data_IF_199429749375
#
_entry.id   IF_199429749375
#
_cell.length_a   1.000
_cell.length_b   1.000
_cell.length_c   1.000
_cell.angle_alpha   90.00
_cell.angle_beta   90.00
_cell.angle_gamma   90.00
#
_symmetry.space_group_name_H-M   'P 1'
#
loop_
_entity.id
_entity.type
_entity.pdbx_description
1 polymer ?
#
# COMPACT_ATOMS: atom_id res chain seq x y z
N UNK A 1 -9.75 0.86 -16.14
CA UNK A 1 -9.81 -0.70 -16.15
C UNK A 1 -9.60 -1.17 -14.21
N UNK A 2 -10.79 -2.51 -14.13
CA UNK A 2 -10.24 -2.92 -12.43
C UNK A 2 -9.42 -4.26 -13.20
N UNK A 3 -8.11 -4.04 -12.36
CA UNK A 3 -7.04 -5.28 -12.16
C UNK A 3 -7.29 -5.86 -11.07
N UNK A 4 -7.05 -7.26 -11.41
CA UNK A 4 -6.62 -8.42 -10.47
C UNK A 4 -5.61 -7.57 -9.54
N UNK A 5 -5.47 -7.76 -8.01
CA UNK A 5 -4.68 -7.51 -6.94
C UNK A 5 -3.75 -8.82 -6.74
N UNK A 6 -2.86 -8.72 -6.80
CA UNK A 6 -1.92 -10.31 -6.34
C UNK A 6 -1.70 -10.44 -5.05
N UNK A 7 -2.19 -11.64 -4.82
CA UNK A 7 -2.28 -12.04 -3.12
C UNK A 7 -1.06 -12.35 -2.70
N UNK A 8 -0.96 -12.83 -1.25
CA UNK A 8 0.53 -13.10 -0.76
C UNK A 8 1.09 -14.37 -1.00
N UNK A 9 1.75 -14.41 -1.53
CA UNK A 9 3.00 -15.54 -2.05
C UNK A 9 3.17 -15.27 -3.57
N UNK A 10 2.79 -14.50 -4.19
CA UNK A 10 3.10 -14.00 -5.26
C UNK A 10 4.62 -13.08 -5.31
N UNK A 11 5.75 -13.89 -6.35
CA UNK A 11 7.00 -13.49 -6.07
C UNK A 11 7.41 -11.87 -5.86
N UNK A 12 6.12 -11.08 -6.51
CA UNK A 12 6.61 -9.51 -7.53
C UNK A 12 6.19 -9.00 -5.94
N UNK A 13 5.86 -9.37 -5.14
CA UNK A 13 5.12 -8.48 -3.95
C UNK A 13 6.74 -8.75 -2.83
N UNK A 14 7.41 -9.43 -2.97
CA UNK A 14 8.87 -9.67 -1.99
C UNK A 14 10.25 -9.12 -3.08
N UNK A 15 9.96 -8.54 -4.51
CA UNK A 15 11.08 -8.39 -4.87
C UNK A 15 11.18 -6.22 -5.09
N UNK A 16 11.58 -5.86 -4.64
CA UNK A 16 12.33 -4.72 -4.72
C UNK A 16 11.87 -3.61 -5.68
N UNK A 17 10.84 -2.75 -6.03
CA UNK A 17 10.85 -2.10 -7.25
C UNK A 17 11.73 -1.57 -7.90
N UNK A 18 11.88 -1.24 -9.53
CA UNK A 18 12.65 -0.41 -10.01
C UNK A 18 12.29 0.99 -10.23
N UNK A 19 13.21 1.71 -10.62
CA UNK A 19 12.81 3.43 -10.69
C UNK A 19 12.19 3.86 -12.14
N UNK A 20 11.44 4.47 -11.99
CA UNK A 20 10.63 4.61 -13.66
C UNK A 20 11.34 6.20 -14.06
N UNK A 21 11.08 5.79 -15.46
CA UNK A 21 11.47 7.23 -16.22
C UNK A 21 10.07 8.03 -16.75
N UNK A 22 9.80 9.24 -16.85
CA UNK A 22 8.96 9.85 -17.85
C UNK A 22 8.03 9.21 -18.97
N UNK A 23 9.13 7.97 -19.66
CA UNK A 23 9.18 7.51 -21.12
C UNK A 23 8.33 6.04 -20.69
N UNK A 24 8.00 5.54 -19.23
CA UNK A 24 7.36 4.51 -19.15
C UNK A 24 6.45 3.98 -19.71
N UNK A 25 6.29 2.96 -20.19
CA UNK A 25 4.87 2.62 -20.89
C UNK A 25 3.81 2.70 -20.59
N UNK A 26 2.89 3.49 -20.80
CA UNK A 26 1.36 3.30 -20.66
C UNK A 26 1.15 3.45 -19.30
N UNK A 27 2.18 4.58 -18.35
CA UNK A 27 2.42 5.15 -17.36
C UNK A 27 0.44 5.55 -16.58
N UNK A 28 0.06 6.39 -17.58
CA UNK A 28 -1.27 7.14 -17.30
C UNK A 28 -1.77 6.07 -17.10
N UNK A 29 -2.12 5.65 -17.83
CA UNK A 29 -3.18 4.64 -18.07
C UNK A 29 -3.11 2.99 -16.77
N UNK A 30 -1.60 3.22 -16.43
CA UNK A 30 -1.54 2.23 -15.05
C UNK A 30 -2.31 3.09 -13.73
N UNK A 31 -1.82 4.01 -13.64
CA UNK A 31 -2.27 5.34 -12.41
C UNK A 31 -4.00 5.26 -12.62
N UNK A 32 -4.54 5.36 -13.30
CA UNK A 32 -6.27 5.32 -13.54
C UNK A 32 -6.69 3.99 -13.51
N UNK A 33 -5.86 2.78 -13.77
CA UNK A 33 -6.03 1.81 -13.55
C UNK A 33 -5.99 1.28 -11.99
N UNK A 34 -4.79 1.89 -11.09
CA UNK A 34 -5.05 1.66 -10.00
C UNK A 34 -5.74 2.36 -9.05
N UNK A 35 -6.23 3.78 -9.32
CA UNK A 35 -7.48 4.36 -8.85
C UNK A 35 -8.58 3.24 -8.88
N UNK A 36 -9.06 2.87 -10.12
CA UNK A 36 -10.42 2.44 -10.02
C UNK A 36 -9.76 1.01 -9.19
N UNK A 37 -9.00 0.04 -9.55
CA UNK A 37 -8.76 -1.03 -8.32
C UNK A 37 -8.94 -0.81 -7.14
N UNK A 38 -8.49 0.38 -7.01
CA UNK A 38 -8.11 0.55 -5.08
C UNK A 38 -9.82 0.65 -4.90
N UNK A 39 -10.44 1.72 -5.78
CA UNK A 39 -11.69 2.50 -4.91
C UNK A 39 -12.97 0.85 -4.90
N UNK A 40 -12.86 -0.23 -6.24
CA UNK A 40 -13.48 -1.07 -6.39
C UNK A 40 -12.82 -2.41 -4.84
N UNK A 41 -11.94 -1.92 -4.60
CA UNK A 41 -11.90 -2.93 -3.56
C UNK A 41 -11.51 -2.09 -1.80
N UNK A 42 -12.54 -1.07 -2.05
CA UNK A 42 -12.43 -0.33 -0.86
C UNK A 42 -11.05 -0.48 0.10
N UNK A 43 -10.09 0.25 -0.62
CA UNK A 43 -8.75 0.14 -0.28
C UNK A 43 -8.34 2.28 0.25
N UNK A 44 -7.16 2.23 0.46
CA UNK A 44 -7.15 3.97 0.92
C UNK A 44 -5.90 4.12 0.00
N UNK A 45 -4.93 3.02 -0.32
CA UNK A 45 -4.04 3.18 -0.84
C UNK A 45 -3.59 1.89 -2.09
N UNK A 46 -2.81 1.99 -2.56
CA UNK A 46 -2.64 0.63 -3.82
C UNK A 46 -1.32 0.97 -4.06
N UNK A 47 -0.10 -0.18 -4.04
CA UNK A 47 1.05 0.28 -4.66
C UNK A 47 1.60 -0.52 -5.94
N UNK A 48 2.35 -0.52 -6.81
CA UNK A 48 2.53 -1.24 -8.38
C UNK A 48 2.43 -2.75 -8.25
N UNK A 49 2.65 -3.14 -7.18
CA UNK A 49 3.76 -4.32 -7.18
C UNK A 49 2.22 -5.48 -6.70
N UNK A 50 1.63 -4.49 -6.10
CA UNK A 50 0.24 -5.39 -5.53
C UNK A 50 -0.94 -5.59 -7.50
N UNK A 51 -0.34 -5.06 -8.16
CA UNK A 51 -0.94 -5.29 -9.36
C UNK A 51 -0.42 -5.79 -10.73
N UNK A 52 0.99 -6.38 -9.77
CA UNK A 52 1.87 -7.29 -10.83
C UNK A 52 2.89 -6.87 -10.83
N UNK A 53 3.23 -4.95 -11.11
CA UNK A 53 4.33 -4.41 -11.90
C UNK A 53 5.23 -4.14 -10.24
N UNK A 54 6.57 -4.46 -10.91
CA UNK A 54 7.44 -3.87 -10.05
C UNK A 54 8.16 -2.95 -9.72
N UNK A 55 7.46 -2.04 -10.05
CA UNK A 55 8.03 -0.44 -10.27
C UNK A 55 7.54 0.48 -9.11
N UNK A 56 8.53 1.18 -8.60
CA UNK A 56 8.36 2.22 -7.92
C UNK A 56 6.95 3.78 -7.93
N UNK A 57 6.11 2.81 -7.39
CA UNK A 57 5.01 3.74 -8.07
C UNK A 57 3.96 3.22 -6.94
N UNK A 58 3.19 4.07 -6.17
CA UNK A 58 1.98 4.07 -5.56
C UNK A 58 0.91 5.15 -5.07
N UNK A 59 -0.13 4.82 -4.98
CA UNK A 59 -1.31 6.05 -4.60
C UNK A 59 -1.61 5.77 -3.50
N UNK A 60 -2.42 7.40 -3.11
CA UNK A 60 -2.84 7.07 -1.52
C UNK A 60 -4.19 8.27 -1.72
N UNK A 61 -5.06 7.46 -1.12
CA UNK A 61 -6.35 8.51 -0.77
C UNK A 61 -7.15 8.64 0.47
N UNK A 62 -6.62 9.35 1.15
CA UNK A 62 -6.86 9.43 2.81
C UNK A 62 -8.31 10.01 2.81
N UNK A 63 -8.43 10.97 1.21
CA UNK A 63 -9.85 11.98 1.90
C UNK A 63 -11.31 10.81 1.68
N UNK A 64 -11.29 9.71 1.67
CA UNK A 64 -12.26 8.71 1.80
C UNK A 64 -12.51 8.31 3.18
N UNK A 65 -11.35 8.70 3.44
CA UNK A 65 -11.58 8.48 5.07
C UNK A 65 -12.21 9.40 6.51
N UNK A 66 -13.90 9.42 6.05
CA UNK A 66 -14.71 10.50 6.98
C UNK A 66 -14.35 9.89 8.31
N UNK A 67 -13.44 10.73 9.24
CA UNK A 67 -13.71 11.10 10.60
C UNK A 67 -14.73 11.09 11.37
N UNK A 68 -15.61 10.28 11.79
CA UNK A 68 -16.70 10.80 12.50
C UNK A 68 -16.87 11.24 13.99
N UNK A 69 -15.43 11.91 14.38
CA UNK A 69 -15.53 12.31 15.72
C UNK A 69 -14.73 13.53 15.93
N UNK A 70 -14.09 14.02 14.78
CA UNK A 70 -13.09 15.10 14.84
C UNK A 70 -13.58 16.53 14.24
N UNK A 71 -14.19 17.30 14.89
CA UNK A 71 -14.43 18.92 14.40
C UNK A 71 -13.46 19.58 13.61
N UNK A 72 -12.18 19.11 13.90
CA UNK A 72 -11.09 19.60 12.72
C UNK A 72 -11.04 18.57 11.70
N UNK A 73 -11.63 18.83 10.22
CA UNK A 73 -11.05 18.12 9.28
C UNK A 73 -9.95 18.11 8.59
N UNK A 74 -9.00 17.66 9.15
CA UNK A 74 -8.05 17.22 7.78
C UNK A 74 -8.78 16.80 6.80
N UNK A 75 -8.42 17.79 5.24
CA UNK A 75 -8.69 17.01 4.43
C UNK A 75 -8.14 16.10 4.06
N UNK A 76 -7.70 15.16 4.08
CA UNK A 76 -6.86 14.31 3.45
C UNK A 76 -6.29 14.55 2.46
N UNK A 77 -5.32 13.57 1.83
CA UNK A 77 -4.47 13.93 0.20
C UNK A 77 -5.01 12.76 -0.53
N UNK A 78 -5.08 12.89 -1.77
CA UNK A 78 -5.12 12.19 -3.11
C UNK A 78 -3.80 12.59 -3.87
N UNK A 79 -3.01 11.74 -3.94
CA UNK A 79 -1.88 11.65 -4.61
C UNK A 79 -0.87 10.74 -4.84
N UNK A 80 -0.33 10.93 -6.31
CA UNK A 80 0.41 9.96 -6.77
C UNK A 80 1.91 10.12 -6.86
N UNK A 81 2.41 8.85 -5.69
CA UNK A 81 3.96 8.85 -5.50
C UNK A 81 4.75 7.58 -6.58
N UNK A 82 5.60 8.48 -7.36
CA UNK A 82 6.33 8.30 -8.44
C UNK A 82 7.96 8.39 -8.00
N UNK A 83 8.93 7.21 -7.85
CA UNK A 83 9.82 6.78 -7.10
C UNK A 83 10.32 7.53 -6.06
N UNK A 84 9.11 7.06 -4.92
CA UNK A 84 9.32 7.90 -3.66
C UNK A 84 10.75 7.31 -3.43
N UNK A 85 11.21 8.59 -2.23
CA UNK A 85 11.94 7.73 -1.11
C UNK A 85 11.85 8.79 0.37
N UNK A 86 11.89 7.84 1.40
CA UNK A 86 11.21 8.52 2.51
C UNK A 86 12.95 8.59 3.21
N UNK A 87 12.79 9.89 3.78
CA UNK A 87 13.99 11.15 3.83
C UNK A 87 14.32 10.44 5.02
N UNK A 88 13.31 11.04 6.10
CA UNK A 88 13.00 10.79 7.70
C UNK A 88 11.92 10.55 8.02
N UNK A 89 11.53 9.15 8.73
CA UNK A 89 10.67 8.56 9.89
C UNK A 89 10.79 9.17 11.28
N UNK A 90 9.72 9.75 11.57
CA UNK A 90 10.17 10.85 13.30
C UNK A 90 8.65 10.86 13.69
N UNK A 91 8.91 11.93 15.11
CA UNK A 91 7.75 11.65 15.77
C UNK A 91 7.79 10.65 16.69
N UNK A 92 6.38 10.24 17.53
CA UNK A 92 6.44 9.03 18.57
C UNK A 92 5.71 7.87 17.75
N UNK A 93 6.10 6.55 18.07
CA UNK A 93 5.60 5.60 17.75
C UNK A 93 4.22 5.35 17.78
N UNK A 94 3.50 4.77 17.02
CA UNK A 94 1.72 4.72 17.58
C UNK A 94 1.71 3.30 17.06
N UNK A 95 0.73 2.32 17.77
CA UNK A 95 0.20 1.22 17.05
C UNK A 95 -0.82 0.99 16.13
N UNK A 96 -1.12 0.91 15.51
CA UNK A 96 -2.35 0.77 14.33
C UNK A 96 -2.29 -0.62 13.78
N UNK A 97 -4.18 -1.13 13.59
CA UNK A 97 -4.21 -2.28 13.16
C UNK A 97 -4.18 -2.10 11.66
N UNK A 98 -3.43 -2.66 10.92
CA UNK A 98 -3.03 -2.58 9.24
C UNK A 98 -3.94 -3.91 8.90
N UNK A 99 -4.16 -3.61 7.92
CA UNK A 99 -4.74 -4.57 7.11
C UNK A 99 -4.21 -4.51 5.84
N UNK A 100 -4.30 -5.38 4.65
CA UNK A 100 -3.80 -5.09 3.50
C UNK A 100 -4.58 -5.83 2.19
N UNK A 101 -4.53 -5.15 1.14
CA UNK A 101 -5.17 -5.83 0.06
C UNK A 101 -4.93 -7.08 -0.39
N UNK A 102 -3.35 -6.85 -0.41
CA UNK A 102 -2.71 -8.75 -1.03
C UNK A 102 -3.28 -9.58 -0.14
N UNK A 103 -3.52 -9.35 1.59
CA UNK A 103 -3.72 -10.02 2.43
C UNK A 103 -5.06 -10.32 2.93
N UNK A 104 -6.28 -10.48 2.40
CA UNK A 104 -7.60 -10.28 2.84
C UNK A 104 -7.72 -11.28 4.33
N UNK A 105 -9.37 -10.82 4.64
CA UNK A 105 -9.42 -10.67 5.86
C UNK A 105 -8.14 -11.13 7.15
N UNK A 106 -6.92 -10.70 7.07
CA UNK A 106 -5.97 -10.45 8.08
C UNK A 106 -5.79 -9.15 8.30
N UNK A 107 -5.67 -9.19 9.66
CA UNK A 107 -4.98 -7.65 10.21
C UNK A 107 -3.97 -8.05 11.40
N UNK A 108 -3.61 -7.01 11.56
CA UNK A 108 -2.29 -6.92 12.91
C UNK A 108 -2.21 -5.63 13.29
N UNK A 109 -1.57 -5.49 14.29
CA UNK A 109 -1.25 -4.23 15.02
C UNK A 109 0.59 -4.06 14.74
N UNK A 110 0.33 -2.79 14.04
CA UNK A 110 2.05 -2.59 13.68
C UNK A 110 2.52 -1.28 14.14
N UNK A 111 3.69 -1.50 14.63
CA UNK A 111 4.01 0.08 15.30
C UNK A 111 4.77 0.83 13.60
N UNK A 112 4.33 2.37 13.71
CA UNK A 112 5.51 2.88 13.29
C UNK A 112 5.54 4.63 13.79
N UNK A 113 6.54 5.34 13.34
CA UNK A 113 6.55 6.22 13.31
C UNK A 113 5.36 7.45 12.51
N UNK A 114 4.80 8.43 13.64
CA UNK A 114 3.76 9.06 13.26
C UNK A 114 3.75 10.14 11.96
N UNK A 115 5.11 10.63 11.68
CA UNK A 115 5.25 11.39 11.22
C UNK A 115 6.47 10.97 9.85
N UNK A 116 6.23 11.41 8.54
CA UNK A 116 7.12 10.83 7.34
C UNK A 116 7.50 12.01 6.66
N UNK A 117 8.63 12.45 6.04
CA UNK A 117 9.69 13.24 5.59
C UNK A 117 9.60 12.43 3.91
N UNK A 118 9.10 12.75 2.85
CA UNK A 118 9.07 11.79 1.44
C UNK A 118 9.75 12.46 0.54
N UNK A 119 10.68 12.40 -0.56
CA UNK A 119 10.94 13.30 -1.75
C UNK A 119 9.94 12.23 -2.73
N UNK A 120 9.60 12.54 -3.89
CA UNK A 120 8.90 11.79 -4.48
C UNK A 120 8.67 12.50 -5.75
N UNK A 121 8.07 12.03 -7.20
CA UNK A 121 7.68 12.34 -8.60
C UNK A 121 6.01 12.40 -8.46
N UNK A 122 5.25 13.57 -8.47
CA UNK A 122 3.83 12.98 -9.04
C UNK A 122 3.75 12.92 -10.56
N UNK A 123 2.02 12.86 -10.66
CA UNK A 123 1.71 12.38 -11.58
C UNK A 123 2.33 12.97 -12.92
N UNK A 124 2.29 14.48 -13.23
CA UNK A 124 3.37 15.16 -13.92
C UNK A 124 4.94 15.15 -14.41
N UNK A 125 5.47 13.92 -13.41
CA UNK A 125 6.96 14.15 -13.05
C UNK A 125 7.85 15.12 -12.32
N UNK A 126 6.97 16.11 -11.53
CA UNK A 126 7.65 17.53 -10.83
C UNK A 126 7.79 16.66 -9.54
N UNK A 127 8.56 17.36 -9.36
CA UNK A 127 9.70 16.96 -7.70
C UNK A 127 9.08 17.17 -6.63
N UNK A 128 8.85 16.59 -6.04
CA UNK A 128 7.70 17.04 -4.53
C UNK A 128 8.36 16.79 -3.48
N UNK A 129 8.98 17.29 -2.03
CA UNK A 129 9.36 16.81 -1.01
C UNK A 129 8.50 17.58 -0.06
N UNK A 130 7.62 16.71 0.62
CA UNK A 130 6.44 17.11 1.50
C UNK A 130 6.56 16.22 3.10
N UNK A 131 6.26 16.46 3.82
CA UNK A 131 5.85 16.14 5.51
C UNK A 131 4.32 15.74 5.80
N UNK A 132 4.27 14.21 5.94
CA UNK A 132 2.90 13.71 6.51
C UNK A 132 3.11 13.01 7.74
N UNK A 133 1.74 13.24 8.32
CA UNK A 133 1.74 12.83 9.81
C UNK A 133 0.63 12.07 9.91
N UNK A 134 0.25 11.09 11.17
CA UNK A 134 -1.03 10.26 11.59
C UNK A 134 -1.47 9.52 10.67
N UNK A 135 -2.93 9.25 9.69
CA UNK A 135 -3.06 7.83 9.26
C UNK A 135 -2.66 8.63 8.01
N UNK A 136 -2.20 9.65 7.29
CA UNK A 136 -0.85 10.14 5.76
C UNK A 136 -0.16 9.19 5.85
N UNK A 137 0.64 9.73 7.21
CA UNK A 137 2.15 8.99 7.09
C UNK A 137 1.59 7.20 7.37
N UNK A 138 1.16 6.91 7.79
CA UNK A 138 0.51 5.78 7.88
C UNK A 138 0.59 4.74 6.90
N UNK A 139 -0.51 5.72 6.26
CA UNK A 139 -0.80 4.57 5.05
C UNK A 139 0.25 4.92 3.69
N UNK A 140 1.09 5.89 3.28
CA UNK A 140 2.29 6.38 2.64
C UNK A 140 3.24 4.89 3.14
N UNK A 141 4.08 4.90 4.13
CA UNK A 141 4.72 4.08 4.99
C UNK A 141 4.34 2.54 4.79
N UNK A 142 2.83 1.97 4.96
CA UNK A 142 2.93 0.85 4.12
C UNK A 142 2.78 0.85 2.68
N UNK A 143 2.56 1.59 1.64
CA UNK A 143 2.67 1.43 0.81
C UNK A 143 4.36 1.91 0.00
N UNK A 144 4.90 2.40 0.64
CA UNK A 144 6.19 2.56 0.73
C UNK A 144 6.80 0.83 0.98
N UNK A 145 6.41 0.00 2.14
CA UNK A 145 6.77 -1.12 2.34
C UNK A 145 6.94 -2.15 0.98
N UNK A 146 5.75 -2.17 0.42
CA UNK A 146 5.30 -2.83 -0.92
C UNK A 146 6.35 -2.50 -2.05
N UNK A 147 6.79 -1.49 -2.31
CA UNK A 147 7.70 -1.24 -3.58
C UNK A 147 9.28 -1.25 -3.03
N UNK A 148 9.66 -1.74 -1.42
CA UNK A 148 10.57 -2.29 -1.04
C UNK A 148 10.51 -3.94 -1.25
N UNK A 149 9.47 -4.39 -1.28
CA UNK A 149 9.62 -5.64 -1.28
C UNK A 149 8.93 -6.38 0.03
N UNK A 150 8.59 -5.56 0.74
CA UNK A 150 7.93 -5.66 2.46
C UNK A 150 6.33 -5.64 2.57
N UNK A 151 5.46 -6.43 3.46
CA UNK A 151 4.49 -6.58 3.79
C UNK A 151 4.22 -6.53 5.14
N UNK A 152 3.13 -5.67 5.93
CA UNK A 152 2.90 -5.60 7.33
C UNK A 152 2.87 -6.40 8.07
N UNK A 153 2.41 -7.65 7.81
CA UNK A 153 2.82 -9.24 8.40
C UNK A 153 4.35 -9.07 9.37
N UNK A 154 5.12 -8.59 7.99
CA UNK A 154 6.74 -8.63 8.75
C UNK A 154 6.82 -7.94 10.15
N UNK A 155 5.80 -7.00 10.60
CA UNK A 155 6.17 -6.49 11.85
C UNK A 155 5.40 -7.04 12.89
N UNK A 156 4.42 -7.99 12.66
CA UNK A 156 4.07 -8.83 13.59
C UNK A 156 4.67 -9.53 14.64
N UNK A 157 4.35 -9.81 15.70
CA UNK A 157 5.18 -10.21 16.57
C UNK A 157 5.17 -12.19 16.15
N UNK A 158 6.44 -12.82 16.43
CA UNK A 158 6.84 -14.47 16.24
C UNK A 158 5.43 -15.12 16.52
N UNK A 159 4.47 -14.98 17.65
CA UNK A 159 3.24 -15.66 18.36
C UNK A 159 2.37 -15.35 16.75
N UNK A 160 2.08 -13.85 16.85
CA UNK A 160 1.20 -13.71 15.78
C UNK A 160 1.35 -14.25 14.56
N UNK A 161 2.40 -14.24 14.21
CA UNK A 161 2.86 -14.81 12.58
C UNK A 161 2.45 -16.43 12.72
N UNK A 162 2.96 -17.38 13.57
CA UNK A 162 2.34 -18.53 13.90
C UNK A 162 1.08 -18.52 13.66
N UNK A 163 0.32 -17.79 14.54
CA UNK A 163 -1.16 -17.99 14.56
C UNK A 163 -1.73 -17.75 12.89
N UNK A 164 -1.41 -17.01 11.66
CA UNK A 164 -1.47 -16.70 10.70
C UNK A 164 -1.18 -17.55 9.73
N UNK A 165 -0.35 -18.59 10.43
CA UNK A 165 0.10 -19.52 9.23
C UNK A 165 -0.41 -19.99 8.34
N UNK A 166 -1.86 -20.67 8.84
CA UNK A 166 -2.62 -21.75 8.32
C UNK A 166 -3.18 -20.51 7.59
N UNK A 167 -4.20 -19.20 7.94
CA UNK A 167 -4.92 -18.43 7.12
C UNK A 167 -3.80 -17.55 5.69
N UNK A 168 -2.50 -17.48 5.91
CA UNK A 168 -1.84 -17.01 4.54
C UNK A 168 -1.36 -18.23 3.68
N UNK A 169 -1.52 -19.80 4.32
CA UNK A 169 -1.30 -20.45 2.80
C UNK A 169 -2.58 -20.75 2.08
N UNK A 170 -3.64 -20.33 3.44
CA UNK A 170 -4.87 -20.93 2.52
C UNK A 170 -5.42 -19.42 1.30
N UNK A 171 -4.54 -17.85 1.64
CA UNK A 171 -4.78 -17.03 0.81
C UNK A 171 -3.89 -17.23 -0.58
N UNK A 172 -2.48 -18.24 -0.29
CA UNK A 172 -1.91 -18.37 -1.40
C UNK A 172 -2.37 -19.35 -2.26
N UNK A 173 -3.45 -20.15 -1.63
CA UNK A 173 -4.00 -21.12 -2.55
C UNK A 173 -5.76 -20.85 -3.00
N UNK A 174 -5.75 -19.34 -2.87
CA UNK A 174 -6.75 -19.19 -3.68
C UNK A 174 -8.20 -19.97 -2.41
N UNK A 175 -7.99 -20.01 -1.25
CA UNK A 175 -8.85 -20.67 -0.42
C UNK A 175 -9.20 -19.33 0.58
N UNK A 176 -10.05 -18.26 0.06
CA UNK A 176 -10.06 -17.49 0.47
C UNK A 176 -11.47 -16.25 -0.22
N UNK A 177 -12.74 -16.01 0.43
CA UNK A 177 -13.27 -14.93 -0.21
C UNK A 177 -13.38 -13.34 -0.10
N UNK A 178 -13.20 -12.59 -0.71
CA UNK A 178 -13.23 -11.35 -1.03
C UNK A 178 -13.87 -10.75 -1.96
N UNK A 179 -14.50 -9.27 -2.21
CA UNK A 179 -15.34 -8.59 -3.04
C UNK A 179 -15.23 -8.32 -4.30
N UNK A 180 -13.94 -8.31 -4.47
CA UNK A 180 -12.62 -7.72 -5.61
C UNK A 180 -12.00 -8.92 -5.99
N UNK A 181 -11.40 -8.96 -7.58
CA UNK A 181 -10.71 -9.84 -8.01
C UNK A 181 -9.44 -9.44 -7.29
N UNK A 182 -8.96 -11.28 -7.50
CA UNK A 182 -7.48 -11.35 -6.95
C UNK A 182 -6.65 -12.44 -8.08
N UNK A 183 -5.30 -12.00 -7.81
CA UNK A 183 -4.57 -13.07 -8.51
C UNK A 183 -3.48 -13.95 -7.32
N UNK A 184 -3.81 -15.36 -7.34
CA UNK A 184 -3.34 -16.03 -5.93
C UNK A 184 -2.16 -16.91 -7.15
N UNK A 185 -0.97 -17.01 -6.07
CA UNK A 185 0.20 -17.58 -6.16
C UNK A 185 0.28 -18.87 -6.62
N UNK A 186 -0.59 -19.76 -6.06
CA UNK A 186 -1.15 -21.10 -6.70
C UNK A 186 -2.38 -21.64 -7.01
N UNK A 187 -2.55 -21.84 -8.69
CA UNK A 187 -3.90 -22.53 -8.95
C UNK A 187 -3.88 -23.74 -8.43
#
# INVERSE_FOLDING_TARGET
>A
MILPVFAFGQPVLNKKADSITKEYPELHEIIENMWETMYEASGIGLAAPQIGKAIRLFIVDTKQMKDKKKEEKKEGIKKVFINPVILEEFGNLWSYEEGCLSIPDIRGEVERKSCVKISYLDENFEPREDIFDGMEARVIQHEYDHIEGRLFIEYLSPARKIILRGKLENIKKGKVSCDYKMRFAIK
#
